data_IF_279892908913
#
_entry.id   IF_279892908913
#
_cell.length_a   1.000
_cell.length_b   1.000
_cell.length_c   1.000
_cell.angle_alpha   90.00
_cell.angle_beta   90.00
_cell.angle_gamma   90.00
#
_symmetry.space_group_name_H-M   'P 1'
#
loop_
_entity.id
_entity.type
_entity.pdbx_description
1 polymer ?
#
# COMPACT_ATOMS: atom_id res chain seq x y z
N UNK A 1 6.10 6.32 9.16
CA UNK A 1 6.51 7.72 8.08
C UNK A 1 7.15 7.29 7.16
N UNK A 2 7.13 7.95 5.59
CA UNK A 2 7.61 7.55 4.70
C UNK A 2 9.57 7.37 5.07
N UNK A 3 10.41 6.79 4.82
CA UNK A 3 11.86 6.99 4.96
C UNK A 3 13.11 7.47 3.95
N UNK A 4 12.48 7.12 2.43
CA UNK A 4 13.39 7.97 1.68
C UNK A 4 13.28 9.79 1.53
N UNK A 5 12.17 10.39 1.25
CA UNK A 5 11.92 11.52 0.98
C UNK A 5 11.86 12.89 2.25
N UNK A 6 11.51 11.89 3.50
CA UNK A 6 10.55 12.64 4.90
C UNK A 6 11.48 12.39 5.84
N UNK A 7 11.36 13.53 6.26
CA UNK A 7 12.91 13.33 7.41
C UNK A 7 11.08 12.98 8.85
N UNK A 8 11.74 12.06 9.64
CA UNK A 8 10.43 11.56 10.43
C UNK A 8 10.00 12.52 11.72
N UNK A 9 11.01 13.05 12.14
CA UNK A 9 10.47 14.17 13.05
C UNK A 9 9.61 15.28 12.57
N UNK A 10 10.37 15.63 11.64
CA UNK A 10 9.52 16.84 11.19
C UNK A 10 7.65 16.38 10.99
N UNK A 11 7.39 15.41 10.35
CA UNK A 11 6.38 14.97 9.90
C UNK A 11 5.27 14.53 11.55
N UNK A 12 6.42 14.06 12.75
CA UNK A 12 5.86 13.61 13.66
C UNK A 12 4.99 14.95 14.29
N UNK A 13 6.73 15.82 14.93
CA UNK A 13 6.12 17.16 15.25
C UNK A 13 4.84 17.89 14.55
N UNK A 14 4.87 18.26 13.48
CA UNK A 14 3.57 18.39 12.15
C UNK A 14 2.44 18.22 12.54
N UNK A 15 2.04 16.60 13.23
CA UNK A 15 0.82 15.90 13.78
C UNK A 15 0.66 16.29 14.76
N UNK A 16 2.09 16.14 15.99
CA UNK A 16 1.41 16.58 17.48
C UNK A 16 0.82 18.03 17.73
N UNK A 17 1.51 19.07 16.93
CA UNK A 17 0.92 20.30 17.04
C UNK A 17 -0.24 20.72 16.46
N UNK A 18 -0.43 19.96 15.41
CA UNK A 18 -2.18 19.71 15.44
C UNK A 18 -3.19 18.76 16.49
N UNK A 19 -2.21 18.62 17.70
CA UNK A 19 -3.27 17.58 18.76
C UNK A 19 -3.18 15.89 17.93
N UNK A 20 -2.95 15.55 16.96
CA UNK A 20 -2.33 14.12 16.78
C UNK A 20 -1.62 13.26 17.72
N UNK A 21 -2.36 12.67 18.71
CA UNK A 21 -1.28 11.53 19.33
C UNK A 21 -0.44 10.25 18.42
N UNK A 22 0.90 10.52 18.57
CA UNK A 22 1.41 10.01 17.65
C UNK A 22 2.14 8.91 18.46
N UNK A 23 2.39 7.22 18.17
CA UNK A 23 2.78 6.54 19.27
C UNK A 23 3.82 5.73 18.32
N UNK A 24 4.82 4.99 18.65
CA UNK A 24 5.88 4.30 17.99
C UNK A 24 5.14 3.02 18.01
N UNK A 25 4.62 2.49 16.83
CA UNK A 25 4.28 1.11 16.69
C UNK A 25 6.06 -0.31 17.04
N UNK A 26 5.30 -1.44 17.57
CA UNK A 26 6.62 -2.15 17.45
C UNK A 26 6.48 -2.70 16.35
N UNK A 27 8.17 -3.46 16.34
CA UNK A 27 8.43 -3.90 15.02
C UNK A 27 9.40 -2.91 13.93
N UNK A 28 8.98 -1.69 13.99
CA UNK A 28 9.24 -1.25 12.25
C UNK A 28 9.59 0.16 12.90
N UNK A 29 10.58 0.60 12.89
CA UNK A 29 11.29 2.31 13.02
C UNK A 29 10.29 2.85 12.66
N UNK A 30 10.06 3.28 11.54
CA UNK A 30 9.67 4.18 10.91
C UNK A 30 7.75 3.84 10.74
N UNK A 31 6.85 3.40 11.84
CA UNK A 31 5.87 2.94 12.03
C UNK A 31 5.28 3.85 13.46
N UNK A 32 4.34 4.48 13.07
CA UNK A 32 3.72 4.95 13.92
C UNK A 32 2.28 4.38 14.13
N UNK A 33 1.33 4.53 15.13
CA UNK A 33 0.15 4.75 15.77
C UNK A 33 -0.37 5.73 15.77
N UNK A 34 -1.57 5.95 14.91
CA UNK A 34 -1.94 7.79 15.11
C UNK A 34 -3.47 8.14 15.92
N UNK A 35 -3.70 8.92 16.73
CA UNK A 35 -4.63 9.14 17.07
C UNK A 35 -5.41 10.33 17.34
N UNK A 36 -6.70 10.61 18.07
CA UNK A 36 -6.76 12.23 18.02
C UNK A 36 -7.11 13.19 17.30
N UNK A 37 -7.61 12.21 16.00
CA UNK A 37 -7.79 13.35 14.54
C UNK A 37 -8.82 12.98 14.46
N UNK A 38 -9.74 14.22 13.53
CA UNK A 38 -11.00 13.58 13.50
C UNK A 38 -11.37 13.55 12.20
N UNK A 39 -10.39 13.66 11.16
CA UNK A 39 -10.53 13.91 10.01
C UNK A 39 -8.88 13.67 9.08
N UNK A 40 -8.68 12.55 8.85
CA UNK A 40 -7.23 11.79 8.27
C UNK A 40 -6.78 13.01 7.31
N UNK A 41 -7.50 13.12 6.17
CA UNK A 41 -7.11 14.39 4.77
C UNK A 41 -6.62 15.42 5.39
N UNK A 42 -7.36 15.87 7.02
CA UNK A 42 -6.91 17.71 7.43
C UNK A 42 -5.87 17.44 8.14
N UNK A 43 -5.16 16.41 8.27
CA UNK A 43 -3.65 16.20 8.67
C UNK A 43 -2.94 16.64 8.12
N UNK A 44 -2.12 17.74 8.19
CA UNK A 44 -0.74 18.16 6.93
C UNK A 44 0.14 16.93 6.83
N UNK A 45 0.88 16.73 7.95
CA UNK A 45 1.70 15.47 7.38
C UNK A 45 1.05 14.26 6.52
N UNK A 46 0.05 13.96 6.51
CA UNK A 46 -1.08 13.24 5.40
C UNK A 46 -1.41 13.85 4.01
N UNK A 47 -1.76 15.24 3.78
CA UNK A 47 -2.16 16.00 2.90
C UNK A 47 -0.75 16.18 2.24
N UNK A 48 0.16 16.73 2.79
CA UNK A 48 1.70 16.53 2.22
C UNK A 48 2.27 15.37 1.74
N UNK A 49 1.48 13.92 1.74
CA UNK A 49 2.01 12.86 1.69
C UNK A 49 3.27 12.67 2.38
N UNK A 50 3.09 13.04 3.53
CA UNK A 50 4.41 12.33 4.48
C UNK A 50 4.48 11.49 5.28
N UNK A 51 3.13 11.02 5.47
CA UNK A 51 2.85 9.83 5.92
C UNK A 51 1.96 8.82 5.21
N UNK A 52 1.70 7.29 5.02
CA UNK A 52 0.92 6.35 4.50
C UNK A 52 0.76 5.90 5.58
N UNK A 53 -0.93 5.69 5.51
CA UNK A 53 -1.45 5.35 6.23
C UNK A 53 -1.77 3.27 5.69
N UNK A 54 -1.32 2.46 7.10
CA UNK A 54 -1.20 1.55 6.39
C UNK A 54 -1.12 0.27 7.64
N UNK A 55 -1.91 -0.79 7.86
CA UNK A 55 -1.49 -1.59 8.98
C UNK A 55 -0.16 -2.10 8.63
N UNK A 56 0.38 -2.34 10.30
CA UNK A 56 1.67 -3.25 10.49
C UNK A 56 1.54 -4.31 9.25
N UNK A 57 0.93 -5.26 9.48
CA UNK A 57 1.19 -6.24 8.48
C UNK A 57 1.51 -6.04 7.31
N UNK A 58 0.35 -5.29 6.88
CA UNK A 58 0.74 -4.95 4.87
C UNK A 58 2.11 -4.12 4.87
N UNK A 59 2.92 -3.54 6.08
CA UNK A 59 4.11 -2.81 5.80
C UNK A 59 4.90 -4.22 6.42
N UNK A 60 4.79 -5.03 6.93
CA UNK A 60 6.06 -6.50 6.99
C UNK A 60 6.25 -7.07 5.26
N UNK A 61 4.44 -6.74 4.75
CA UNK A 61 4.94 -7.38 3.38
C UNK A 61 6.01 -7.02 2.54
N UNK A 62 6.18 -5.12 2.45
CA UNK A 62 7.32 -4.67 2.20
C UNK A 62 8.65 -4.79 2.93
N UNK A 63 8.77 -5.34 4.11
CA UNK A 63 9.79 -5.62 4.22
C UNK A 63 10.40 -6.54 4.24
N UNK A 64 9.37 -8.09 3.91
CA UNK A 64 9.84 -9.52 3.66
C UNK A 64 10.03 -9.15 2.32
N UNK A 65 9.73 -8.27 1.29
CA UNK A 65 9.97 -8.29 -0.23
C UNK A 65 11.42 -7.88 -0.74
N UNK A 66 11.80 -6.89 0.24
CA UNK A 66 13.17 -5.90 0.05
C UNK A 66 13.69 -5.80 -1.00
N UNK A 67 12.84 -5.17 -1.72
CA UNK A 67 13.74 -5.34 -3.23
C UNK A 67 14.88 -4.07 -2.75
N UNK A 68 15.83 -4.99 -3.64
CA UNK A 68 16.97 -3.92 -3.83
C UNK A 68 16.87 -2.60 -5.04
N UNK A 69 17.64 -1.69 -4.44
CA UNK A 69 17.86 -0.51 -5.86
C UNK A 69 18.58 -1.12 -6.69
N UNK A 70 17.15 -0.06 -7.61
CA UNK A 70 17.11 -0.16 -9.04
C UNK A 70 16.56 -1.27 -9.32
N UNK A 71 15.91 -1.98 -8.82
CA UNK A 71 14.79 -3.70 -9.24
C UNK A 71 13.33 -2.40 -9.87
N UNK A 72 12.95 -3.45 -10.98
CA UNK A 72 11.67 -3.25 -11.24
C UNK A 72 10.29 -4.32 -10.46
N UNK A 73 9.90 -3.61 -9.92
CA UNK A 73 8.50 -3.90 -9.13
C UNK A 73 7.02 -4.41 -9.89
N UNK A 74 6.54 -5.09 -9.20
CA UNK A 74 5.11 -5.13 -10.28
C UNK A 74 4.21 -5.77 -9.05
N UNK A 75 3.15 -4.91 -8.76
CA UNK A 75 2.47 -5.36 -7.69
C UNK A 75 0.77 -5.65 -8.73
N UNK A 76 0.62 -6.80 -8.73
CA UNK A 76 -0.63 -6.94 -9.31
C UNK A 76 -2.20 -6.86 -8.79
N UNK A 77 -2.18 -6.22 -7.77
CA UNK A 77 -3.74 -5.90 -7.09
C UNK A 77 -3.50 -5.00 -6.02
N UNK A 78 -3.15 -3.79 -6.68
CA UNK A 78 -2.36 -2.78 -5.64
C UNK A 78 -3.05 -1.84 -4.57
N UNK A 79 -4.38 -1.94 -5.59
CA UNK A 79 -5.37 -0.74 -4.62
C UNK A 79 -5.67 -1.20 -2.92
N UNK A 80 -5.46 0.35 -2.40
CA UNK A 80 -5.20 1.44 -3.17
C UNK A 80 -4.39 2.22 -3.31
N UNK A 81 -3.05 0.54 -2.88
CA UNK A 81 -1.66 1.66 -4.01
C UNK A 81 -0.67 1.55 -1.75
N UNK A 82 -1.07 1.09 -1.02
CA UNK A 82 -0.50 1.02 0.19
C UNK A 82 1.24 0.11 0.28
N UNK A 83 1.16 -0.71 -0.33
CA UNK A 83 2.27 -1.49 -0.39
C UNK A 83 2.87 -1.25 -1.96
N UNK A 84 2.87 -1.10 -2.50
CA UNK A 84 3.00 -0.29 -4.11
C UNK A 84 3.68 1.01 -3.68
N UNK A 85 3.17 1.71 -2.90
CA UNK A 85 4.07 3.07 -2.36
C UNK A 85 5.46 2.43 -1.31
N UNK A 86 4.83 1.71 -0.76
CA UNK A 86 5.89 0.95 -0.05
C UNK A 86 7.28 0.72 -0.06
N UNK A 87 6.82 -0.52 -1.33
CA UNK A 87 8.15 -0.63 -2.25
C UNK A 87 8.64 0.35 -3.00
N UNK A 88 8.17 1.96 -3.43
CA UNK A 88 8.59 2.59 -4.14
C UNK A 88 9.47 3.18 -3.05
N UNK A 89 9.17 3.77 -2.08
CA UNK A 89 10.03 4.26 -1.04
C UNK A 89 11.14 3.63 -0.22
N UNK A 90 10.96 2.13 -0.49
CA UNK A 90 12.26 1.30 -0.35
C UNK A 90 13.31 1.10 -1.09
N UNK A 91 12.97 1.40 -2.33
CA UNK A 91 13.62 1.85 -3.67
C UNK A 91 14.48 2.56 -3.69
N UNK A 92 14.26 4.00 -3.01
CA UNK A 92 15.25 5.14 -2.48
C UNK A 92 15.17 6.30 -3.89
N UNK A 93 13.83 6.00 -4.55
CA UNK A 93 14.64 6.77 -6.13
C UNK A 93 14.70 6.35 -7.11
N UNK A 94 15.50 4.59 -6.88
CA UNK A 94 16.00 4.15 -8.00
C UNK A 94 14.90 3.20 -8.56
N UNK A 95 15.19 2.46 -9.38
CA UNK A 95 13.94 1.39 -9.79
C UNK A 95 12.68 1.63 -9.79
N UNK A 96 12.02 0.84 -10.73
CA UNK A 96 10.39 1.54 -10.70
C UNK A 96 9.24 0.55 -10.07
N UNK A 97 8.41 1.16 -9.78
CA UNK A 97 6.86 0.46 -8.78
C UNK A 97 5.68 -0.05 -10.23
N UNK A 98 5.18 -0.94 -10.67
CA UNK A 98 4.31 -1.17 -11.78
C UNK A 98 2.93 -1.61 -10.84
N UNK A 99 2.45 -0.35 -10.55
CA UNK A 99 1.00 -0.79 -9.41
C UNK A 99 -0.10 -1.04 -10.34
N UNK A 100 -0.59 -2.57 -10.34
CA UNK A 100 -1.72 -2.73 -11.37
C UNK A 100 -2.82 -2.85 -10.20
N UNK A 101 -4.21 -2.87 -11.43
CA UNK A 101 -5.62 -3.41 -10.87
C UNK A 101 -6.24 -3.41 -12.28
N UNK A 102 -7.25 -4.25 -11.69
CA UNK A 102 -8.55 -4.62 -13.12
C UNK A 102 -9.51 -3.67 -13.20
N UNK A 103 -9.78 -3.04 -11.79
CA UNK A 103 -10.86 -1.90 -12.04
C UNK A 103 -10.26 -0.30 -11.93
N UNK A 104 -10.87 0.09 -12.91
CA UNK A 104 -10.30 1.54 -13.29
C UNK A 104 -10.49 2.75 -12.23
N UNK A 105 -11.62 2.17 -11.78
CA UNK A 105 -11.86 2.88 -9.80
C UNK A 105 -10.67 3.19 -9.25
N UNK A 106 -10.79 1.56 -9.56
CA UNK A 106 -9.53 1.27 -8.32
C UNK A 106 -7.94 2.06 -8.49
N UNK A 107 -7.68 2.12 -10.05
CA UNK A 107 -6.52 2.74 -10.48
C UNK A 107 -6.31 3.99 -10.02
N UNK A 108 -7.46 4.69 -10.24
CA UNK A 108 -7.72 5.80 -9.87
C UNK A 108 -7.54 6.43 -8.67
N UNK A 109 -8.08 5.41 -7.67
CA UNK A 109 -7.23 5.17 -5.91
C UNK A 109 -5.71 5.39 -6.09
N UNK A 110 -5.51 4.40 -6.86
CA UNK A 110 -4.04 3.94 -6.86
C UNK A 110 -3.27 5.65 -7.23
N UNK A 111 -3.25 6.12 -8.53
CA UNK A 111 -2.75 7.19 -9.29
C UNK A 111 -3.14 8.55 -7.79
N UNK A 112 -4.41 9.07 -7.51
CA UNK A 112 -4.36 9.71 -6.16
C UNK A 112 -3.48 9.83 -5.35
N UNK A 113 -3.38 8.61 -4.79
CA UNK A 113 -1.97 8.26 -3.86
C UNK A 113 -0.93 8.35 -4.08
N UNK A 114 -0.66 7.98 -5.56
CA UNK A 114 1.04 8.06 -6.27
C UNK A 114 1.44 10.43 -5.97
N UNK A 115 -0.10 10.43 -6.71
CA UNK A 115 0.48 12.05 -6.87
C UNK A 115 0.74 12.49 -5.17
N UNK A 116 -0.88 12.50 -4.14
CA UNK A 116 -0.43 12.67 -2.92
C UNK A 116 1.34 12.51 -2.24
N UNK A 117 1.84 11.08 -2.70
CA UNK A 117 2.97 10.93 -2.44
C UNK A 117 3.94 11.55 -2.82
N UNK A 118 4.26 11.90 -3.76
CA UNK A 118 5.28 12.70 -4.55
C UNK A 118 6.52 11.76 -5.55
N UNK A 119 5.96 10.49 -4.95
CA UNK A 119 7.15 9.31 -5.81
C UNK A 119 6.81 9.44 -6.67
N UNK A 120 8.13 9.95 -8.03
CA UNK A 120 8.24 9.91 -9.25
C UNK A 120 8.54 8.14 -9.87
N UNK A 121 8.98 6.91 -8.89
CA UNK A 121 9.39 5.99 -9.21
C UNK A 121 8.66 4.79 -9.21
N UNK A 122 7.01 5.11 -9.38
CA UNK A 122 6.01 4.76 -9.12
C UNK A 122 4.62 5.19 -10.28
N UNK A 123 4.02 3.92 -11.10
CA UNK A 123 3.37 4.68 -11.79
C UNK A 123 2.10 3.45 -11.61
N UNK A 124 0.94 3.78 -11.86
CA UNK A 124 -0.93 2.73 -11.69
C UNK A 124 -1.13 2.57 -13.19
N UNK A 125 -1.41 1.14 -13.86
CA UNK A 125 -1.79 0.61 -14.55
C UNK A 125 -2.89 -0.18 -14.62
N UNK A 126 -4.17 0.00 -15.39
CA UNK A 126 -5.02 -1.35 -15.23
C UNK A 126 -4.75 -1.98 -16.23
N UNK A 127 -4.61 -3.36 -15.80
CA UNK A 127 -4.20 -4.64 -15.83
C UNK A 127 -4.86 -5.89 -15.18
N UNK A 128 -5.26 -7.09 -15.62
CA UNK A 128 -6.27 -7.82 -15.55
C UNK A 128 -5.26 -8.85 -15.06
N UNK A 129 -4.56 -9.29 -13.75
CA UNK A 129 -3.71 -10.52 -13.85
C UNK A 129 -3.70 -11.84 -13.94
N UNK A 130 -5.28 -12.01 -14.58
CA UNK A 130 -5.63 -13.70 -15.19
C UNK A 130 -5.02 -13.19 -16.38
N UNK A 131 -4.60 -12.37 -17.20
CA UNK A 131 -4.60 -12.59 -18.22
C UNK A 131 -2.90 -12.50 -18.64
N UNK A 132 -2.57 -13.85 -18.82
CA UNK A 132 -1.50 -13.34 -19.10
C UNK A 132 -0.90 -12.62 -21.01
N UNK A 133 0.40 -11.79 -20.39
CA UNK A 133 1.02 -11.11 -21.49
C UNK A 133 2.13 -11.48 -21.57
N UNK A 134 2.65 -11.90 -22.36
CA UNK A 134 3.57 -12.50 -23.13
C UNK A 134 5.24 -11.73 -22.72
N UNK A 135 4.73 -9.95 -22.67
CA UNK A 135 5.61 -9.22 -22.87
C UNK A 135 6.21 -9.25 -21.05
N UNK A 136 5.68 -9.46 -20.59
CA UNK A 136 5.47 -9.34 -19.13
C UNK A 136 6.35 -11.01 -18.78
N UNK A 137 6.92 -11.35 -19.38
CA UNK A 137 7.64 -12.63 -19.19
C UNK A 137 9.23 -12.42 -18.47
N UNK A 138 9.62 -12.50 -17.10
CA UNK A 138 10.99 -12.40 -16.83
C UNK A 138 11.34 -10.97 -16.92
N UNK A 139 10.53 -10.32 -16.46
CA UNK A 139 10.97 -8.83 -16.57
C UNK A 139 11.27 -7.74 -15.53
N UNK A 140 10.15 -8.45 -14.55
CA UNK A 140 10.39 -8.32 -13.27
C UNK A 140 11.35 -8.59 -12.30
N UNK A 141 12.04 -8.38 -11.32
CA UNK A 141 12.86 -8.27 -10.32
C UNK A 141 12.10 -8.75 -9.06
N UNK A 142 10.69 -8.10 -8.57
CA UNK A 142 9.94 -8.65 -7.88
C UNK A 142 8.41 -8.73 -8.55
N UNK A 143 7.81 -9.37 -7.86
CA UNK A 143 6.29 -9.68 -8.04
C UNK A 143 5.73 -9.61 -6.73
N UNK A 144 4.67 -8.73 -6.29
CA UNK A 144 3.76 -8.78 -5.21
C UNK A 144 2.64 -9.07 -5.88
N UNK A 145 2.09 -10.43 -5.07
CA UNK A 145 0.57 -11.21 -5.35
C UNK A 145 -0.18 -10.53 -4.30
N UNK A 146 -1.01 -9.40 -3.79
CA UNK A 146 -1.73 -9.43 -2.53
C UNK A 146 -3.33 -9.78 -2.88
N UNK A 147 -3.25 -10.96 -3.77
CA UNK A 147 -4.70 -11.08 -4.39
C UNK A 147 -6.09 -11.41 -3.54
N UNK A 148 -7.51 -11.06 -4.55
CA UNK A 148 -8.23 -10.66 -3.15
C UNK A 148 -8.39 -12.36 -2.70
N UNK A 149 -8.72 -12.03 -1.37
CA UNK A 149 -9.63 -12.76 -0.52
C UNK A 149 -10.67 -12.71 -0.16
N UNK A 150 -11.14 -14.02 1.10
CA UNK A 150 -11.97 -13.73 2.12
C UNK A 150 -12.39 -12.84 2.88
N UNK A 151 -11.08 -12.34 3.64
CA UNK A 151 -11.16 -11.20 4.09
C UNK A 151 -11.37 -11.80 5.82
N UNK A 152 -11.29 -12.86 5.89
CA UNK A 152 -11.72 -13.52 7.19
C UNK A 152 -10.31 -12.69 8.72
N UNK A 153 -9.15 -12.64 8.07
CA UNK A 153 -8.31 -12.24 8.47
C UNK A 153 -8.70 -10.99 9.49
N UNK A 154 -9.68 -10.12 8.82
CA UNK A 154 -10.32 -8.79 9.20
C UNK A 154 -11.54 -8.73 9.84
N UNK A 155 -11.97 -10.60 9.94
CA UNK A 155 -13.20 -9.84 10.53
C UNK A 155 -13.71 -9.12 12.21
N UNK A 156 -12.89 -8.78 12.89
CA UNK A 156 -13.14 -8.42 13.73
C UNK A 156 -13.32 -7.07 13.66
N UNK A 157 -12.91 -6.19 12.65
CA UNK A 157 -12.46 -5.02 11.71
C UNK A 157 -14.33 -4.72 11.46
N UNK A 158 -14.47 -6.19 10.32
CA UNK A 158 -15.33 -5.83 9.46
C UNK A 158 -16.33 -7.09 9.81
N UNK A 159 -17.29 -6.47 10.38
CA UNK A 159 -18.18 -7.52 11.18
C UNK A 159 -19.03 -8.47 10.58
N UNK A 160 -19.03 -7.28 9.18
CA UNK A 160 -20.21 -7.96 7.87
C UNK A 160 -19.71 -9.01 6.81
N UNK A 161 -18.74 -9.08 7.02
CA UNK A 161 -17.93 -10.66 6.34
C UNK A 161 -18.75 -11.70 6.67
N UNK A 162 -18.94 -12.16 8.17
CA UNK A 162 -19.71 -13.38 8.41
C UNK A 162 -21.10 -13.44 7.69
N UNK A 163 -21.62 -12.24 7.35
CA UNK A 163 -23.26 -12.46 6.65
C UNK A 163 -22.76 -12.23 5.35
N UNK A 164 -21.38 -11.81 4.48
CA UNK A 164 -21.62 -11.87 2.87
C UNK A 164 -21.11 -12.56 2.42
N UNK A 165 -19.92 -13.91 3.04
CA UNK A 165 -18.81 -14.65 2.73
C UNK A 165 -19.85 -15.81 2.72
N UNK A 166 -20.25 -16.83 1.65
CA UNK A 166 -21.09 -17.89 1.34
C UNK A 166 -19.96 -19.07 0.84
N UNK A 167 -20.48 -20.22 0.86
CA UNK A 167 -19.04 -21.23 0.39
C UNK A 167 -19.14 -21.35 -1.02
N UNK A 168 -20.39 -20.58 -1.93
CA UNK A 168 -19.82 -20.60 -3.17
C UNK A 168 -19.52 -19.40 -3.22
N UNK A 169 -19.29 -18.07 -3.33
CA UNK A 169 -17.86 -16.97 -2.40
C UNK A 169 -16.90 -17.57 -2.64
N UNK A 170 -16.58 -18.42 -1.29
CA UNK A 170 -15.90 -18.85 -0.98
C UNK A 170 -14.89 -20.05 -2.04
N UNK A 171 -14.94 -20.34 -2.44
CA UNK A 171 -15.36 -21.57 -4.28
C UNK A 171 -14.94 -20.94 -5.33
N UNK A 172 -15.20 -19.38 -5.42
CA UNK A 172 -14.99 -18.34 -6.70
C UNK A 172 -13.99 -17.63 -6.08
N UNK A 173 -13.50 -18.06 -5.12
CA UNK A 173 -12.17 -16.93 -4.83
C UNK A 173 -11.02 -17.93 -4.79
N UNK A 174 -10.66 -19.21 -4.16
CA UNK A 174 -10.28 -20.73 -4.75
C UNK A 174 -9.84 -20.41 -6.30
N UNK A 175 -10.49 -19.82 -6.85
CA UNK A 175 -10.82 -20.42 -8.52
C UNK A 175 -9.95 -18.93 -8.89
N UNK A 176 -9.79 -18.25 -8.27
CA UNK A 176 -10.04 -16.80 -8.90
C UNK A 176 -8.24 -16.45 -8.45
N UNK A 177 -7.94 -17.09 -7.40
CA UNK A 177 -6.38 -17.02 -6.88
C UNK A 177 -5.49 -17.88 -7.38
#
# INVERSE_FOLDING_TARGET
>A
CRQYMINQEVAIRSMEEQGVHVERAPYLDYAYYISGYDYLPAVESFFLGRIQPQDVSSMLVGEAADPEEGSYCIDLCAAPGGKSLHLADKLKGTGRVEARDVSQYKVELIRENIERSGLENIYARRKDALVMDPADREVADLVLADVPCSGYGVIGHKTDIKYKMTPQKEADLVMLQ
#
